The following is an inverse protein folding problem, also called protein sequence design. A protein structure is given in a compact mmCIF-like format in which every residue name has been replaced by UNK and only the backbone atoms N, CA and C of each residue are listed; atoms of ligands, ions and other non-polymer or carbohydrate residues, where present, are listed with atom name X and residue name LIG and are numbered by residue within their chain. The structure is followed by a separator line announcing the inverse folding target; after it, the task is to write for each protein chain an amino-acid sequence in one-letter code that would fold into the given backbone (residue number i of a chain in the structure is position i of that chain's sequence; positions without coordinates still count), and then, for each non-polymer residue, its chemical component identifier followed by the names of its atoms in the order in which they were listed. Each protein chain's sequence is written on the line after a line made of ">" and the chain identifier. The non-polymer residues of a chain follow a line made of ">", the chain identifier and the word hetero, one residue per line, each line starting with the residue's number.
data_IF_073899949042
#
_entry.id   IF_073899949042
#
_cell.length_a   1.000
_cell.length_b   1.000
_cell.length_c   1.000
_cell.angle_alpha   90.00
_cell.angle_beta   90.00
_cell.angle_gamma   90.00
#
_symmetry.space_group_name_H-M   'P 1'
#
loop_
_entity.id
_entity.type
_entity.pdbx_description
1 polymer ?
#
# COMPACT_ATOMS: atom_id res chain seq x y z
N UNK A 1 -14.26 38.46 17.75
CA UNK A 1 -13.58 37.71 18.13
C UNK A 1 -13.09 37.91 19.84
N UNK A 2 -13.06 37.34 20.88
CA UNK A 2 -13.20 38.15 21.82
C UNK A 2 -11.38 37.80 22.01
N UNK A 3 -10.81 38.85 22.94
CA UNK A 3 -9.00 38.63 22.88
C UNK A 3 -8.65 37.05 23.73
N UNK A 4 -9.29 36.74 24.78
CA UNK A 4 -9.29 35.46 24.92
C UNK A 4 -9.11 34.25 24.10
N UNK A 5 -10.59 34.00 23.13
CA UNK A 5 -9.98 33.11 21.91
C UNK A 5 -8.78 33.30 21.25
N UNK A 6 -8.37 34.60 21.13
CA UNK A 6 -6.96 34.18 20.43
C UNK A 6 -5.58 34.09 21.38
N UNK A 7 -5.94 34.06 22.05
CA UNK A 7 -4.83 34.01 23.00
C UNK A 7 -4.62 32.04 22.99
N UNK A 8 -5.97 31.93 23.25
CA UNK A 8 -6.42 30.09 22.90
C UNK A 8 -6.04 29.72 22.13
N UNK A 9 -5.97 30.25 21.10
CA UNK A 9 -5.74 29.75 19.58
C UNK A 9 -4.12 29.67 19.07
N UNK A 10 -3.68 31.21 19.79
CA UNK A 10 -1.74 31.09 19.81
C UNK A 10 -1.46 29.68 19.87
N UNK A 11 -1.72 29.46 21.96
CA UNK A 11 -1.40 28.91 22.51
C UNK A 11 -1.55 27.40 22.17
N UNK A 12 -3.06 26.43 21.11
CA UNK A 12 -3.07 25.67 20.55
C UNK A 12 -2.00 25.30 19.18
N UNK A 13 -1.77 26.55 18.01
CA UNK A 13 -1.18 26.24 17.49
C UNK A 13 0.52 26.24 17.88
N UNK A 14 1.17 26.85 18.72
CA UNK A 14 2.13 26.83 19.68
C UNK A 14 2.53 25.00 19.98
N UNK A 15 1.21 24.53 20.73
CA UNK A 15 1.33 23.01 21.16
C UNK A 15 1.15 22.22 19.74
N UNK A 16 0.43 22.70 19.17
CA UNK A 16 0.52 21.85 17.63
C UNK A 16 1.81 21.73 17.12
N UNK A 17 2.52 22.54 17.03
CA UNK A 17 3.88 22.91 16.27
C UNK A 17 4.70 21.78 16.84
N UNK A 18 4.63 22.12 18.50
CA UNK A 18 5.71 21.52 19.66
C UNK A 18 5.52 19.67 18.89
N UNK A 19 4.05 19.19 18.85
CA UNK A 19 3.65 17.90 18.96
C UNK A 19 4.50 17.60 17.14
N UNK A 20 4.08 18.18 16.39
CA UNK A 20 5.13 18.01 14.82
C UNK A 20 6.43 17.42 15.01
N UNK A 21 7.03 18.55 16.21
CA UNK A 21 8.87 18.61 16.16
C UNK A 21 9.05 17.16 16.75
N UNK A 22 8.28 16.77 18.24
CA UNK A 22 8.26 15.91 19.00
C UNK A 22 7.72 14.32 18.33
N UNK A 23 7.27 14.42 17.41
CA UNK A 23 6.50 13.39 16.14
C UNK A 23 7.73 12.87 15.23
N UNK A 24 8.26 14.09 15.13
CA UNK A 24 9.61 14.28 13.80
C UNK A 24 10.71 13.39 14.45
N UNK A 25 11.08 13.75 16.16
CA UNK A 25 12.54 13.46 16.53
C UNK A 25 11.84 11.77 17.00
N UNK A 26 10.94 11.47 17.53
CA UNK A 26 10.35 9.95 17.76
C UNK A 26 10.56 9.52 16.29
N UNK A 27 10.13 9.51 15.27
CA UNK A 27 10.75 9.02 14.19
C UNK A 27 12.21 8.86 14.03
N UNK A 28 13.07 9.64 14.13
CA UNK A 28 14.26 9.50 13.93
C UNK A 28 14.95 8.75 14.89
N UNK A 29 14.03 8.66 16.41
CA UNK A 29 14.57 7.65 17.68
C UNK A 29 14.30 5.87 17.06
N UNK A 30 13.49 6.19 16.41
CA UNK A 30 12.58 4.95 15.67
C UNK A 30 14.05 4.76 14.88
N UNK A 31 14.12 5.26 13.80
CA UNK A 31 15.08 5.18 12.94
C UNK A 31 16.03 4.14 13.35
N UNK A 32 17.16 4.85 13.94
CA UNK A 32 18.11 4.73 14.72
C UNK A 32 17.93 3.20 15.56
N UNK A 33 16.91 3.17 16.15
CA UNK A 33 16.55 1.84 16.94
C UNK A 33 16.94 0.75 16.09
N UNK A 34 15.75 0.95 14.86
CA UNK A 34 16.38 -0.57 13.66
C UNK A 34 17.65 -0.20 13.18
N UNK A 35 18.04 0.81 12.97
CA UNK A 35 19.51 0.85 12.39
C UNK A 35 20.35 -0.24 13.71
N UNK A 36 20.08 0.44 14.47
CA UNK A 36 21.05 -0.67 15.85
C UNK A 36 20.41 -1.98 16.22
N UNK A 37 19.32 -2.40 15.52
CA UNK A 37 18.96 -3.72 16.15
C UNK A 37 19.58 -4.32 14.53
N UNK A 38 19.50 -4.13 13.58
CA UNK A 38 20.05 -4.99 12.17
C UNK A 38 21.46 -4.89 12.46
N UNK A 39 22.36 -3.74 13.06
CA UNK A 39 23.71 -3.83 13.51
C UNK A 39 24.35 -4.66 14.27
N UNK A 40 23.20 -4.85 15.45
CA UNK A 40 23.58 -6.68 16.44
C UNK A 40 23.41 -7.39 15.57
N UNK A 41 22.70 -7.64 14.97
CA UNK A 41 22.58 -9.10 14.47
C UNK A 41 23.94 -9.66 13.68
N UNK A 42 24.89 -8.69 12.81
CA UNK A 42 25.56 -9.17 12.43
C UNK A 42 26.94 -9.73 13.13
N UNK A 43 26.85 -9.51 14.23
CA UNK A 43 28.22 -9.35 15.03
C UNK A 43 28.18 -11.11 15.77
N UNK A 44 26.91 -11.89 15.26
CA UNK A 44 26.98 -13.01 16.14
C UNK A 44 27.11 -14.64 15.16
N UNK A 45 27.65 -14.08 13.89
CA UNK A 45 28.35 -15.25 13.05
C UNK A 45 30.10 -15.31 13.24
N UNK A 46 30.46 -15.63 13.92
CA UNK A 46 31.70 -16.83 14.42
C UNK A 46 31.35 -18.05 14.80
N UNK A 47 32.33 -19.19 14.30
CA UNK A 47 32.69 -20.22 15.24
C UNK A 47 31.09 -21.23 14.26
N UNK A 48 31.04 -22.26 13.90
CA UNK A 48 32.23 -23.56 13.63
C UNK A 48 31.91 -24.08 12.27
N UNK A 49 33.18 -24.44 11.73
CA UNK A 49 33.48 -25.66 10.44
C UNK A 49 33.03 -26.89 10.96
N UNK A 50 32.25 -27.83 10.31
CA UNK A 50 33.11 -29.16 10.93
C UNK A 50 31.64 -30.07 9.53
N UNK A 51 32.36 -30.69 8.83
CA UNK A 51 32.37 -31.77 7.32
C UNK A 51 30.75 -32.29 7.61
N UNK A 52 30.91 -32.65 6.34
CA UNK A 52 29.76 -33.63 5.44
C UNK A 52 30.26 -35.24 6.09
N UNK A 53 29.59 -35.76 6.94
CA UNK A 53 29.47 -37.31 6.44
C UNK A 53 27.96 -38.04 7.39
N UNK A 54 27.86 -38.86 6.29
CA UNK A 54 26.45 -39.77 6.39
C UNK A 54 26.65 -40.49 7.81
N UNK A 55 24.99 -41.14 7.64
CA UNK A 55 24.40 -42.59 8.06
C UNK A 55 23.42 -42.63 9.25
N UNK A 56 22.38 -42.32 9.16
CA UNK A 56 21.17 -43.02 9.65
C UNK A 56 21.17 -43.71 10.96
N UNK A 57 20.10 -43.84 11.73
CA UNK A 57 18.92 -44.88 12.10
C UNK A 57 18.34 -44.64 13.93
N UNK A 58 17.41 -44.19 13.66
CA UNK A 58 16.43 -45.03 15.05
C UNK A 58 16.64 -44.29 16.37
N UNK A 59 15.24 -43.64 17.38
CA UNK A 59 14.64 -43.93 18.48
C UNK A 59 14.37 -43.29 19.41
N UNK A 60 13.07 -42.94 19.97
CA UNK A 60 12.56 -42.96 20.99
C UNK A 60 12.86 -41.72 21.85
N UNK A 61 12.24 -40.85 22.26
CA UNK A 61 11.50 -40.75 23.72
C UNK A 61 11.30 -38.91 24.39
N UNK A 62 9.94 -38.63 25.07
CA UNK A 62 9.79 -37.60 25.61
C UNK A 62 10.66 -37.01 26.76
N UNK A 63 10.65 -35.91 26.85
CA UNK A 63 10.56 -34.83 28.17
C UNK A 63 10.44 -33.43 27.71
N UNK A 64 9.71 -32.47 28.74
CA UNK A 64 9.44 -31.24 28.90
C UNK A 64 10.12 -29.97 29.10
N UNK A 65 8.81 -29.01 28.47
CA UNK A 65 9.12 -28.10 28.68
C UNK A 65 10.75 -26.96 29.52
N UNK A 66 10.79 -25.92 28.10
CA UNK A 66 10.98 -24.68 28.66
C UNK A 66 10.33 -23.68 27.92
N UNK A 67 9.64 -22.98 28.35
CA UNK A 67 8.74 -21.72 27.82
C UNK A 67 10.06 -20.98 27.18
N UNK A 68 11.17 -21.00 26.49
CA UNK A 68 11.62 -19.57 26.06
C UNK A 68 10.94 -18.99 25.47
N UNK A 69 11.18 -17.65 26.18
CA UNK A 69 10.36 -16.14 25.09
C UNK A 69 11.33 -15.89 24.30
N UNK A 70 11.52 -16.51 22.82
CA UNK A 70 12.35 -16.29 21.71
C UNK A 70 11.00 -15.58 21.22
N UNK A 71 11.44 -14.21 20.74
CA UNK A 71 10.61 -13.46 19.99
C UNK A 71 10.40 -13.98 18.60
N UNK A 72 9.27 -14.27 18.36
CA UNK A 72 8.59 -14.85 16.81
C UNK A 72 9.66 -14.26 15.67
N UNK A 73 10.47 -15.30 15.43
CA UNK A 73 11.13 -14.68 14.02
C UNK A 73 10.15 -14.74 13.14
N UNK A 74 9.35 -13.81 12.48
CA UNK A 74 8.07 -13.71 11.84
C UNK A 74 7.46 -14.65 10.92
N UNK A 75 6.83 -15.62 10.69
CA UNK A 75 6.58 -16.77 9.98
C UNK A 75 6.86 -15.76 8.87
N UNK A 76 8.15 -15.97 7.47
CA UNK A 76 8.13 -15.91 6.69
C UNK A 76 7.21 -15.80 5.42
N UNK A 77 6.01 -16.53 5.93
CA UNK A 77 4.62 -16.33 5.56
C UNK A 77 3.74 -15.23 5.91
N UNK A 78 3.77 -14.82 6.60
CA UNK A 78 2.79 -14.20 7.03
C UNK A 78 3.52 -12.56 6.70
N UNK A 79 4.52 -12.14 6.15
CA UNK A 79 5.53 -11.24 5.86
C UNK A 79 4.94 -10.77 4.19
N UNK A 80 5.37 -12.66 3.56
CA UNK A 80 4.81 -12.73 2.32
C UNK A 80 3.16 -12.39 2.11
N UNK A 81 2.60 -12.24 3.11
CA UNK A 81 1.14 -12.37 3.06
C UNK A 81 0.33 -10.96 2.91
N UNK A 82 1.09 -10.10 3.82
CA UNK A 82 0.80 -8.75 4.20
C UNK A 82 1.51 -8.17 2.62
N UNK A 83 2.59 -8.86 2.00
CA UNK A 83 3.14 -8.24 0.80
C UNK A 83 2.16 -7.71 0.07
N UNK A 84 1.74 -9.21 -0.05
CA UNK A 84 0.89 -9.58 -1.41
C UNK A 84 -0.88 -8.52 -1.15
N UNK A 85 -1.33 -8.21 0.13
CA UNK A 85 -2.37 -7.65 0.76
C UNK A 85 -2.00 -6.10 -0.08
N UNK A 86 -0.64 -5.39 0.19
CA UNK A 86 -0.58 -3.96 -0.38
C UNK A 86 -0.07 -4.14 -1.77
N UNK A 87 0.21 -5.19 -2.51
CA UNK A 87 -0.29 -5.27 -3.97
C UNK A 87 -1.40 -5.24 -4.58
N UNK A 88 -2.36 -6.07 -3.89
CA UNK A 88 -4.25 -6.21 -4.05
C UNK A 88 -4.15 -4.57 -3.72
N UNK A 89 -3.88 -3.57 -2.52
CA UNK A 89 -4.25 -2.63 -2.06
C UNK A 89 -4.41 -1.20 -3.69
N UNK A 90 -2.74 -1.67 -4.26
CA UNK A 90 -2.51 -0.97 -5.75
C UNK A 90 -2.94 -1.35 -6.29
N UNK A 91 -3.06 -2.37 -6.78
CA UNK A 91 -4.23 -3.26 -7.75
C UNK A 91 -5.56 -2.79 -7.86
N UNK A 92 -6.67 -2.97 -7.04
CA UNK A 92 -7.36 -2.50 -6.32
C UNK A 92 -7.91 -1.21 -7.11
N UNK A 93 -6.70 -0.10 -6.20
CA UNK A 93 -6.50 1.70 -6.96
C UNK A 93 -6.37 1.70 -8.09
N UNK A 94 -5.58 0.71 -8.85
CA UNK A 94 -5.61 0.88 -10.27
C UNK A 94 -6.70 0.58 -11.13
N UNK A 95 -7.34 -0.88 -10.53
CA UNK A 95 -8.63 -0.80 -11.36
C UNK A 95 -9.64 -0.10 -11.26
N UNK A 96 -10.06 0.14 -9.66
CA UNK A 96 -10.90 1.59 -9.97
C UNK A 96 -10.62 2.85 -10.61
N UNK A 97 -9.70 3.23 -10.81
CA UNK A 97 -9.15 4.57 -11.45
C UNK A 97 -9.58 4.71 -12.83
N UNK A 98 -9.22 2.94 -13.63
CA UNK A 98 -9.36 2.93 -15.01
C UNK A 98 -10.96 2.62 -15.59
N UNK A 99 -11.65 1.65 -14.44
CA UNK A 99 -13.26 1.69 -14.73
C UNK A 99 -13.96 3.04 -14.48
N UNK A 100 -13.42 3.79 -14.05
CA UNK A 100 -14.05 4.99 -13.43
C UNK A 100 -13.97 5.94 -14.81
N UNK A 101 -12.46 5.53 -15.33
CA UNK A 101 -12.20 6.34 -16.30
C UNK A 101 -12.88 6.29 -17.81
N UNK A 102 -12.75 5.18 -18.03
CA UNK A 102 -13.56 4.11 -19.47
C UNK A 102 -14.15 3.04 -18.82
N UNK A 103 -15.54 3.94 -18.27
CA UNK A 103 -16.55 2.77 -17.71
C UNK A 103 -17.68 2.20 -18.93
N UNK A 104 -17.50 2.62 -20.02
CA UNK A 104 -17.98 1.92 -21.16
C UNK A 104 -17.08 0.50 -21.83
N UNK A 105 -15.95 0.44 -21.20
CA UNK A 105 -14.69 -0.42 -21.72
C UNK A 105 -15.12 -1.65 -21.18
N UNK A 106 -15.40 -3.61 -21.37
CA UNK A 106 -15.68 -4.14 -20.91
C UNK A 106 -13.97 -4.75 -20.40
N UNK A 107 -12.99 -4.56 -21.47
CA UNK A 107 -11.74 -5.28 -21.52
C UNK A 107 -10.29 -4.00 -21.49
N UNK A 108 -9.91 -3.48 -20.33
CA UNK A 108 -8.54 -2.86 -20.37
C UNK A 108 -7.35 -2.93 -20.76
N UNK A 109 -7.37 -4.27 -21.51
CA UNK A 109 -6.07 -4.36 -21.67
C UNK A 109 -4.87 -3.75 -22.21
N UNK A 110 -3.87 -3.66 -21.18
CA UNK A 110 -2.49 -2.63 -22.00
C UNK A 110 -2.84 -1.31 -21.19
N UNK A 111 -4.27 -0.91 -20.70
CA UNK A 111 -4.44 0.29 -20.02
C UNK A 111 -3.82 0.23 -18.60
N UNK A 112 -2.88 1.46 -18.20
CA UNK A 112 -1.86 1.38 -17.54
C UNK A 112 -3.09 2.99 -16.67
N UNK A 113 -2.28 3.36 -15.60
CA UNK A 113 -2.81 4.48 -14.80
C UNK A 113 -1.88 5.41 -15.46
N UNK A 114 -0.57 5.38 -15.84
CA UNK A 114 0.19 6.47 -15.92
C UNK A 114 -0.06 6.88 -18.00
N UNK A 115 -0.86 5.59 -18.78
CA UNK A 115 -0.86 6.20 -20.44
C UNK A 115 -2.07 6.43 -20.06
N UNK A 116 -3.49 6.65 -19.46
CA UNK A 116 -4.02 7.49 -19.39
C UNK A 116 -4.75 8.36 -20.29
N UNK A 117 -3.40 9.28 -20.35
CA UNK A 117 -3.69 10.39 -21.44
C UNK A 117 -3.52 10.27 -22.44
N UNK A 118 -2.84 9.26 -22.87
CA UNK A 118 -2.39 8.68 -24.11
C UNK A 118 -3.26 7.94 -24.57
N UNK A 119 -4.32 7.00 -24.02
CA UNK A 119 -5.08 6.20 -23.84
C UNK A 119 -6.56 7.13 -24.44
N UNK A 120 -6.81 8.08 -23.75
CA UNK A 120 -8.05 9.09 -24.21
C UNK A 120 -7.40 9.98 -25.91
N UNK A 121 -6.22 9.65 -25.92
CA UNK A 121 -5.93 10.32 -27.30
C UNK A 121 -6.24 9.31 -28.49
N UNK A 122 -5.70 8.36 -28.00
CA UNK A 122 -5.65 6.66 -29.23
C UNK A 122 -7.51 6.97 -29.05
N UNK A 123 -8.44 6.51 -28.24
CA UNK A 123 -9.41 6.30 -28.23
C UNK A 123 -10.59 7.35 -29.38
N UNK A 124 -10.09 8.44 -29.35
CA UNK A 124 -10.73 9.62 -29.73
C UNK A 124 -10.22 10.26 -31.04
N UNK A 125 -9.85 9.20 -31.20
CA UNK A 125 -8.81 9.21 -32.68
C UNK A 125 -9.30 8.21 -33.58
N UNK A 126 -10.22 8.66 -34.75
CA UNK A 126 -10.37 7.35 -36.01
C UNK A 126 -9.19 7.38 -36.61
N UNK A 127 -8.37 6.01 -36.04
CA UNK A 127 -7.14 5.57 -36.70
C UNK A 127 -7.16 5.62 -38.34
N UNK A 128 -8.23 5.33 -38.86
CA UNK A 128 -8.27 5.42 -40.39
C UNK A 128 -8.27 6.91 -41.34
N UNK A 129 -8.97 7.49 -40.22
CA UNK A 129 -9.12 9.22 -40.84
C UNK A 129 -8.40 10.25 -40.51
N UNK A 130 -7.82 9.87 -39.23
CA UNK A 130 -7.00 10.77 -38.27
C UNK A 130 -8.15 11.94 -37.31
N UNK A 131 -9.27 11.68 -37.81
CA UNK A 131 -10.67 12.86 -37.44
C UNK A 131 -11.01 12.16 -35.77
N UNK A 132 -10.99 13.74 -35.24
CA UNK A 132 -10.99 13.64 -34.06
C UNK A 132 -12.56 13.91 -33.14
N UNK A 133 -13.23 12.55 -32.33
CA UNK A 133 -14.15 13.30 -31.77
C UNK A 133 -13.71 14.10 -30.56
N UNK A 134 -13.84 15.35 -31.19
CA UNK A 134 -13.26 16.58 -29.88
C UNK A 134 -14.53 16.14 -28.92
N UNK A 135 -15.66 16.15 -29.22
CA UNK A 135 -16.90 16.45 -28.03
C UNK A 135 -16.14 15.30 -26.74
N UNK A 136 -16.30 13.44 -27.18
CA UNK A 136 -15.73 12.83 -26.57
C UNK A 136 -14.68 13.23 -25.54
N UNK A 137 -13.62 13.51 -26.56
CA UNK A 137 -12.18 13.56 -25.93
C UNK A 137 -12.50 14.87 -24.64
N UNK A 138 -12.80 15.79 -24.89
CA UNK A 138 -13.01 16.89 -23.81
C UNK A 138 -13.89 16.25 -22.55
N UNK A 139 -14.87 15.59 -22.71
CA UNK A 139 -15.82 14.73 -21.65
C UNK A 139 -14.63 14.14 -20.74
N UNK A 140 -13.90 13.04 -21.78
CA UNK A 140 -12.84 12.22 -21.21
C UNK A 140 -11.94 12.99 -20.19
N UNK A 141 -10.96 14.30 -20.48
CA UNK A 141 -10.31 14.88 -19.75
C UNK A 141 -10.76 15.72 -18.89
N UNK A 142 -11.92 16.14 -18.91
CA UNK A 142 -12.67 16.77 -17.57
C UNK A 142 -13.08 15.58 -17.04
N UNK A 143 -13.38 14.32 -17.24
CA UNK A 143 -13.46 13.47 -16.21
C UNK A 143 -12.34 13.09 -15.71
N UNK A 144 -11.17 12.54 -16.21
CA UNK A 144 -10.00 12.50 -15.96
C UNK A 144 -9.57 13.87 -14.79
N UNK A 145 -9.18 14.72 -15.20
CA UNK A 145 -9.64 16.53 -13.95
C UNK A 145 -10.30 16.27 -12.87
N UNK A 146 -11.69 15.67 -13.17
CA UNK A 146 -11.88 15.91 -11.60
C UNK A 146 -11.75 14.64 -10.82
N UNK A 147 -11.52 13.20 -11.29
CA UNK A 147 -10.95 12.28 -10.98
C UNK A 147 -9.83 12.61 -10.22
N UNK A 148 -8.34 12.79 -10.76
CA UNK A 148 -7.15 13.17 -10.47
C UNK A 148 -7.29 14.42 -9.43
N UNK A 149 -8.56 15.06 -9.12
CA UNK A 149 -8.42 16.09 -7.86
C UNK A 149 -8.83 15.75 -6.94
N UNK A 150 -9.92 14.88 -7.57
CA UNK A 150 -10.74 13.96 -5.90
C UNK A 150 -9.12 12.92 -4.67
N UNK A 151 -8.11 12.20 -6.00
CA UNK A 151 -7.13 11.84 -5.42
C UNK A 151 -6.16 12.81 -5.16
N UNK A 152 -5.86 13.59 -5.51
CA UNK A 152 -4.81 15.00 -4.51
C UNK A 152 -5.15 15.33 -3.23
N UNK A 153 -6.65 15.05 -3.22
CA UNK A 153 -6.67 15.71 -2.01
C UNK A 153 -6.77 15.00 -0.80
N UNK A 154 -6.03 13.54 -1.07
CA UNK A 154 -5.94 12.29 -0.21
C UNK A 154 -4.12 12.05 -0.79
N UNK A 155 -3.93 13.57 -1.16
CA UNK A 155 -1.78 13.15 -1.49
C UNK A 155 -2.01 12.39 -2.77
N UNK A 156 -2.72 12.09 -4.01
CA UNK A 156 -2.42 11.10 -4.88
C UNK A 156 -1.96 12.21 -5.74
N UNK A 157 -0.05 12.13 -6.01
CA UNK A 157 0.36 12.51 -7.31
C UNK A 157 0.33 11.79 -8.57
N UNK A 158 0.23 12.29 -9.73
CA UNK A 158 0.06 11.79 -10.73
C UNK A 158 0.86 11.34 -11.56
N UNK A 159 2.48 11.78 -10.88
CA UNK A 159 3.71 11.16 -11.18
C UNK A 159 4.52 10.36 -10.91
N UNK A 160 3.89 10.05 -9.51
CA UNK A 160 4.85 9.31 -8.82
C UNK A 160 3.82 7.91 -8.52
N UNK A 161 2.30 8.37 -8.24
CA UNK A 161 1.81 6.65 -7.94
C UNK A 161 1.36 6.14 -8.67
N UNK A 162 1.33 6.29 -9.84
CA UNK A 162 1.02 4.99 -11.55
C UNK A 162 2.29 4.86 -11.44
N UNK A 163 3.31 4.97 -11.33
CA UNK A 163 4.53 4.01 -11.08
C UNK A 163 4.63 3.16 -9.88
N UNK A 164 4.74 3.82 -8.75
CA UNK A 164 4.55 3.23 -7.67
C UNK A 164 3.59 2.26 -7.46
N UNK A 165 2.74 2.13 -7.68
CA UNK A 165 1.82 1.38 -7.87
C UNK A 165 1.59 0.21 -8.42
N UNK A 166 2.20 0.54 -9.83
CA UNK A 166 2.67 -0.81 -10.87
C UNK A 166 3.98 -1.29 -10.14
N UNK A 167 4.87 -1.07 -9.60
CA UNK A 167 5.96 -1.27 -8.87
C UNK A 167 5.68 -2.50 -7.96
N UNK A 168 4.27 -1.75 -6.58
CA UNK A 168 3.73 -2.84 -5.54
C UNK A 168 3.30 -4.29 -6.39
N UNK A 169 2.21 -4.16 -7.63
CA UNK A 169 1.93 -5.24 -7.97
C UNK A 169 3.17 -5.98 -8.80
N UNK A 170 4.18 -5.43 -9.30
CA UNK A 170 5.15 -6.33 -9.65
C UNK A 170 5.94 -7.14 -9.04
N UNK A 171 5.96 -6.30 -8.06
CA UNK A 171 7.18 -7.19 -6.66
C UNK A 171 6.49 -7.98 -5.56
N UNK A 172 5.56 -7.71 -5.14
CA UNK A 172 4.80 -8.05 -3.89
C UNK A 172 3.56 -9.48 -4.97
N UNK A 173 2.71 -8.78 -6.27
CA UNK A 173 1.65 -9.17 -6.73
C UNK A 173 -0.10 -9.26 -6.35
N UNK A 174 -0.49 -10.32 -6.48
CA UNK A 174 -1.82 -9.69 -6.85
C UNK A 174 -2.71 -11.11 -5.65
N UNK A 175 -3.31 -11.09 -4.69
CA UNK A 175 -4.04 -12.05 -3.71
C UNK A 175 -4.63 -13.13 -4.94
N UNK A 176 -4.01 -14.30 -4.84
CA UNK A 176 -4.30 -15.69 -5.85
C UNK A 176 -5.80 -16.07 -5.39
N UNK A 177 -6.38 -15.95 -3.92
CA UNK A 177 -7.04 -16.61 -3.86
C UNK A 177 -7.51 -15.12 -3.03
N UNK A 178 -9.11 -14.74 -3.68
CA UNK A 178 -10.30 -14.12 -2.67
C UNK A 178 -10.76 -15.17 -1.21
N UNK A 179 -11.14 -14.28 -0.59
CA UNK A 179 -11.53 -15.39 0.51
C UNK A 179 -12.81 -15.76 0.46
N UNK A 180 -12.83 -17.38 0.71
CA UNK A 180 -13.86 -17.89 -0.41
C UNK A 180 -15.04 -17.83 0.48
N UNK A 181 -16.39 -18.14 -0.42
CA UNK A 181 -17.38 -18.19 0.53
C UNK A 181 -17.39 -18.94 1.67
N UNK A 182 -17.19 -18.89 2.99
CA UNK A 182 -17.25 -19.13 4.13
C UNK A 182 -15.92 -19.39 5.24
N UNK A 183 -15.06 -18.50 4.75
CA UNK A 183 -13.97 -18.11 5.62
C UNK A 183 -14.57 -16.71 6.09
N UNK A 184 -14.85 -16.46 7.31
CA UNK A 184 -14.53 -15.13 7.86
C UNK A 184 -13.05 -14.36 8.15
N UNK A 185 -12.63 -13.99 7.13
CA UNK A 185 -11.79 -13.15 6.34
C UNK A 185 -11.83 -11.19 5.52
N UNK A 186 -13.26 -11.73 5.76
CA UNK A 186 -14.20 -10.44 4.55
C UNK A 186 -13.90 -9.28 5.21
N UNK A 187 -13.82 -8.94 7.09
CA UNK A 187 -14.31 -7.81 7.73
C UNK A 187 -12.65 -7.29 7.50
N UNK A 188 -11.33 -8.32 7.95
CA UNK A 188 -10.44 -7.24 7.94
C UNK A 188 -9.73 -6.57 6.77
N UNK A 189 -10.13 -6.96 5.32
CA UNK A 189 -9.31 -6.62 4.07
C UNK A 189 -10.36 -5.28 3.96
N UNK A 190 -11.75 -5.18 4.48
CA UNK A 190 -12.61 -4.09 4.00
C UNK A 190 -12.04 -2.97 5.46
N UNK A 191 -10.94 -3.12 6.10
CA UNK A 191 -10.80 -2.31 7.20
C UNK A 191 -9.34 -1.41 6.95
N UNK A 192 -9.29 0.07 6.60
CA UNK A 192 -8.38 0.43 6.28
C UNK A 192 -7.16 0.64 7.07
N UNK A 193 -7.87 0.30 8.58
CA UNK A 193 -6.59 0.62 9.87
C UNK A 193 -5.88 -0.61 9.49
N UNK A 194 -6.70 -2.33 9.30
CA UNK A 194 -5.99 -3.35 9.53
C UNK A 194 -4.99 -3.11 8.26
N UNK A 195 -5.50 -2.97 6.92
CA UNK A 195 -4.63 -3.02 5.99
C UNK A 195 -3.08 -2.03 6.34
N UNK A 196 -3.80 -0.52 7.11
CA UNK A 196 -2.28 0.18 7.22
C UNK A 196 -1.26 -0.78 8.45
N UNK A 197 -1.91 -1.05 9.25
CA UNK A 197 -1.31 -2.37 10.21
C UNK A 197 -0.29 -2.82 9.23
N UNK A 198 -0.99 -3.80 8.39
CA UNK A 198 -0.24 -4.61 7.46
C UNK A 198 1.16 -4.40 6.51
N UNK A 199 0.40 -3.17 5.97
CA UNK A 199 1.79 -2.51 5.71
C UNK A 199 2.77 -1.91 6.30
N UNK A 200 2.67 -1.83 7.96
CA UNK A 200 3.46 -1.43 8.14
C UNK A 200 4.42 -2.54 8.89
N UNK A 201 3.90 -3.77 8.76
CA UNK A 201 4.32 -5.28 9.42
C UNK A 201 5.77 -5.56 8.01
N UNK A 202 5.37 -5.35 6.89
CA UNK A 202 6.49 -5.60 5.80
C UNK A 202 6.83 -4.57 4.86
N UNK A 203 6.21 -3.12 4.75
CA UNK A 203 7.20 -2.34 4.42
C UNK A 203 8.06 -1.80 4.86
N UNK A 204 9.51 -1.46 4.25
CA UNK A 204 10.53 -0.27 4.66
C UNK A 204 9.60 1.22 5.02
N UNK A 205 10.12 1.98 5.82
CA UNK A 205 9.41 2.93 5.81
C UNK A 205 9.54 4.35 5.43
N UNK A 206 10.45 3.81 3.97
CA UNK A 206 10.87 5.16 3.08
C UNK A 206 8.99 4.77 2.18
N UNK A 207 8.43 3.74 2.20
CA UNK A 207 7.65 3.42 1.03
C UNK A 207 6.33 3.45 1.80
N UNK A 208 5.80 3.71 3.13
CA UNK A 208 4.95 3.56 3.84
C UNK A 208 3.87 4.78 3.74
N UNK A 209 4.31 6.11 3.38
CA UNK A 209 3.61 7.32 3.67
C UNK A 209 2.80 7.02 2.06
N UNK A 210 3.45 6.64 1.22
CA UNK A 210 3.26 6.46 -0.25
C UNK A 210 2.23 5.28 -0.36
N UNK A 211 2.22 4.11 0.27
CA UNK A 211 1.29 3.33 0.92
C UNK A 211 0.06 3.77 1.01
N UNK A 212 0.09 4.36 2.44
CA UNK A 212 -1.22 5.17 3.36
C UNK A 212 -1.59 5.71 2.41
N UNK A 213 -1.19 6.79 1.15
CA UNK A 213 -2.19 7.44 0.12
C UNK A 213 -2.96 6.25 -0.55
N UNK A 214 -2.17 5.52 -1.12
CA UNK A 214 -2.95 4.25 -1.73
C UNK A 214 -4.23 3.89 -0.82
N UNK A 215 -4.01 3.33 -0.05
CA UNK A 215 -5.23 3.23 0.93
C UNK A 215 -6.27 4.00 0.72
N UNK A 216 -5.77 5.41 1.30
CA UNK A 216 -6.74 6.36 1.63
C UNK A 216 -7.36 6.89 0.12
N UNK A 217 -6.97 6.75 -0.97
CA UNK A 217 -7.25 7.06 -2.11
C UNK A 217 -8.37 5.62 -2.50
N UNK A 218 -7.97 4.37 -1.80
CA UNK A 218 -9.15 3.02 -2.29
C UNK A 218 -10.17 3.46 -1.55
N UNK A 219 -10.12 3.81 -0.06
CA UNK A 219 -11.28 3.72 0.29
C UNK A 219 -12.38 5.10 -0.10
N UNK A 220 -11.41 6.29 -0.35
CA UNK A 220 -12.42 6.98 -1.27
C UNK A 220 -13.09 6.61 -2.28
N UNK A 221 -12.52 6.20 -3.15
CA UNK A 221 -12.92 5.73 -4.37
C UNK A 221 -14.12 4.42 -3.84
N UNK A 222 -13.60 3.75 -2.88
CA UNK A 222 -14.72 2.79 -2.40
C UNK A 222 -15.98 3.35 -2.01
N UNK A 223 -15.88 4.17 -1.14
CA UNK A 223 -17.56 5.05 -0.81
C UNK A 223 -17.93 5.73 -1.88
N UNK A 224 -17.35 5.85 -2.99
CA UNK A 224 -18.04 6.71 -3.34
C UNK A 224 -18.55 5.93 -4.86
N UNK A 225 -18.18 4.19 -5.02
CA UNK A 225 -19.08 3.51 -5.83
C UNK A 225 -19.11 2.64 -5.36
N UNK A 226 -19.63 2.79 -3.61
CA UNK A 226 -20.66 1.56 -2.98
C UNK A 226 -19.79 0.46 -2.83
N UNK A 227 -18.40 0.21 -3.21
CA UNK A 227 -18.53 -0.92 -3.17
C UNK A 227 -16.86 -1.80 -2.04
N UNK A 228 -16.83 -2.75 -1.92
CA UNK A 228 -15.84 -3.37 -0.79
C UNK A 228 -14.51 -2.78 -1.57
N UNK A 229 -13.29 -2.67 -0.74
CA UNK A 229 -12.12 -2.40 -0.70
C UNK A 229 -11.23 -3.31 -1.91
N UNK A 230 -11.89 -4.45 -1.55
CA UNK A 230 -11.55 -5.61 -2.66
C UNK A 230 -12.66 -6.20 -3.42
N UNK A 231 -11.90 -6.01 -5.02
CA UNK A 231 -13.64 -6.41 -5.39
C UNK A 231 -12.95 -7.31 -6.63
#
# INVERSE_FOLDING_TARGET
>A
MNPHQYDELERLRMKNAQLYEDKHEIRKLLGLVCEKIDSRSDLNVQDSKVHYSSVSRRGHSKDRSRKDFTSPCRDSKQVQHCQRVVGECAFQLNRRILTRMFPHYERLYGFSVSDIKKKILQLTTCPLTNKVDEAERTKLFERRHKLFNTLRQFGYDKQVHPNFTEYLVNTYGVLKHRPFPGADPQESYNCPVELRRMAAECMPCSDLDNVNIIIDCLERLAEEDGKPLFI
#
